data_IF_778350600276
#
_entry.id   IF_778350600276
#
_cell.length_a   1.000
_cell.length_b   1.000
_cell.length_c   1.000
_cell.angle_alpha   90.00
_cell.angle_beta   90.00
_cell.angle_gamma   90.00
#
_symmetry.space_group_name_H-M   'P 1'
#
loop_
_entity.id
_entity.type
_entity.pdbx_description
1 polymer ?
#
# COMPACT_ATOMS: atom_id res chain seq x y z
N UNK A 1 13.54 39.82 -3.39
CA UNK A 1 13.17 39.16 -4.06
C UNK A 1 13.47 37.59 -3.32
N UNK A 2 12.30 37.75 -2.73
CA UNK A 2 11.90 35.76 -2.03
C UNK A 2 10.50 36.07 -1.77
N UNK A 3 10.03 35.51 -3.10
CA UNK A 3 8.69 35.24 -3.07
C UNK A 3 8.02 33.67 -2.57
N UNK A 4 7.83 33.76 -1.20
CA UNK A 4 7.43 32.70 -0.35
C UNK A 4 6.50 32.13 -0.86
N UNK A 5 5.92 31.75 -1.86
CA UNK A 5 4.46 31.36 -2.22
C UNK A 5 4.05 29.68 -1.76
N UNK A 6 4.53 29.33 -0.53
CA UNK A 6 3.65 28.01 0.05
C UNK A 6 2.24 28.10 0.05
N UNK A 7 1.84 27.68 -1.16
CA UNK A 7 0.56 27.33 -1.41
C UNK A 7 0.09 26.47 -0.22
N UNK A 8 -0.60 26.68 0.61
CA UNK A 8 -0.54 25.04 1.61
C UNK A 8 -1.94 24.57 1.02
N UNK A 9 -1.47 23.01 -0.38
CA UNK A 9 -2.37 22.43 -0.67
C UNK A 9 -2.44 21.26 0.42
N UNK A 10 -3.71 21.12 0.61
CA UNK A 10 -4.39 20.30 2.19
C UNK A 10 -3.87 18.62 1.26
N UNK A 11 -3.07 18.48 1.55
CA UNK A 11 -2.08 17.27 1.16
C UNK A 11 -3.49 15.93 1.22
N UNK A 12 -4.33 16.46 2.62
CA UNK A 12 -5.18 15.19 3.01
C UNK A 12 -6.43 15.35 2.43
N UNK A 13 -6.10 14.63 0.66
CA UNK A 13 -7.32 14.67 -0.37
C UNK A 13 -7.57 13.47 -0.25
N UNK A 14 -8.88 13.48 -0.46
CA UNK A 14 -9.66 11.75 -0.76
C UNK A 14 -9.05 10.78 -1.64
N UNK A 15 -9.13 9.66 -1.01
CA UNK A 15 -7.86 8.64 -1.67
C UNK A 15 -8.37 8.20 -2.97
N UNK A 16 -7.55 8.33 -3.83
CA UNK A 16 -7.75 7.70 -5.68
C UNK A 16 -7.85 6.64 -5.76
N UNK A 17 -9.09 5.95 -5.97
CA UNK A 17 -9.94 4.44 -6.19
C UNK A 17 -9.36 4.24 -7.33
N UNK A 18 -8.93 3.20 -7.64
CA UNK A 18 -8.84 2.78 -8.63
C UNK A 18 -9.40 1.00 -8.46
N UNK A 19 -10.31 0.58 -7.70
CA UNK A 19 -10.49 -0.84 -7.79
C UNK A 19 -11.77 -0.79 -8.42
N UNK A 20 -11.78 -2.32 -8.68
CA UNK A 20 -12.11 -3.15 -9.42
C UNK A 20 -13.02 -2.47 -11.01
N UNK A 21 -11.28 -2.18 -11.49
CA UNK A 21 -11.69 -1.34 -12.85
C UNK A 21 -11.01 -2.61 -13.89
N UNK A 22 -10.59 -3.75 -13.45
CA UNK A 22 -10.48 -4.78 -14.28
C UNK A 22 -8.90 -4.21 -14.57
N UNK A 23 -8.02 -3.99 -14.24
CA UNK A 23 -7.01 -3.42 -14.75
C UNK A 23 -6.13 -4.20 -14.88
N UNK A 24 -5.47 -4.70 -15.67
CA UNK A 24 -4.44 -6.48 -16.09
C UNK A 24 -3.04 -5.49 -16.00
N UNK A 25 -2.70 -4.30 -16.83
CA UNK A 25 -1.34 -3.45 -16.97
C UNK A 25 -1.89 -2.36 -16.26
N UNK A 26 -0.55 -1.46 -15.33
CA UNK A 26 -0.46 -0.37 -14.52
C UNK A 26 -0.72 0.83 -15.75
N UNK A 27 -0.44 0.51 -17.16
CA UNK A 27 -0.51 1.28 -18.38
C UNK A 27 -2.00 1.46 -18.56
N UNK A 28 -3.12 0.40 -18.50
CA UNK A 28 -4.20 0.54 -18.74
C UNK A 28 -5.21 1.50 -17.56
N UNK A 29 -4.30 1.49 -16.67
CA UNK A 29 -4.78 2.68 -15.01
C UNK A 29 -5.08 3.78 -15.71
N UNK A 30 -4.37 4.44 -16.84
CA UNK A 30 -4.12 6.02 -16.97
C UNK A 30 -4.88 6.23 -17.90
N UNK A 31 -6.09 5.19 -18.31
CA UNK A 31 -7.38 5.90 -19.36
C UNK A 31 -8.65 5.76 -18.50
N UNK A 32 -8.32 5.09 -17.16
CA UNK A 32 -9.41 4.96 -16.20
C UNK A 32 -9.74 6.34 -15.31
N UNK A 33 -11.25 6.35 -15.39
CA UNK A 33 -11.09 7.32 -14.02
C UNK A 33 -11.61 6.86 -12.76
N UNK A 34 -10.83 7.14 -11.73
CA UNK A 34 -11.30 6.83 -10.44
C UNK A 34 -12.50 7.36 -10.02
N UNK A 35 -13.06 6.16 -9.11
CA UNK A 35 -14.08 6.38 -8.37
C UNK A 35 -14.10 7.02 -7.68
N UNK A 36 -15.69 7.60 -7.66
CA UNK A 36 -15.97 8.34 -6.87
C UNK A 36 -16.50 8.04 -5.82
N UNK A 37 -15.53 8.57 -4.39
CA UNK A 37 -15.96 7.93 -2.85
C UNK A 37 -16.90 9.13 -2.19
N UNK A 38 -17.43 8.60 -0.75
CA UNK A 38 -18.02 10.23 0.05
C UNK A 38 -17.01 11.14 -0.09
N UNK A 39 -16.02 11.52 -0.35
CA UNK A 39 -15.30 12.74 -0.70
C UNK A 39 -15.24 12.66 -1.62
N UNK A 40 -15.63 14.10 -2.52
CA UNK A 40 -15.54 14.30 -4.06
C UNK A 40 -13.74 14.59 -4.29
N UNK A 41 -13.24 13.77 -5.20
CA UNK A 41 -12.10 13.75 -5.50
C UNK A 41 -11.82 15.26 -6.46
N UNK A 42 -10.78 16.08 -5.84
CA UNK A 42 -11.07 17.31 -6.37
C UNK A 42 -9.07 17.42 -7.17
N UNK A 43 -9.47 17.52 -8.40
CA UNK A 43 -7.98 17.94 -9.10
C UNK A 43 -7.76 19.49 -9.03
N UNK A 44 -6.52 19.23 -9.05
CA UNK A 44 -5.34 21.07 -9.16
C UNK A 44 -5.39 21.37 -10.51
N UNK A 45 -5.06 22.79 -10.90
CA UNK A 45 -4.89 23.14 -12.00
C UNK A 45 -4.07 22.00 -13.58
N UNK A 46 -3.13 21.17 -13.00
CA UNK A 46 -2.48 20.43 -13.85
C UNK A 46 -3.62 18.74 -14.14
N UNK A 47 -4.74 18.91 -13.52
CA UNK A 47 -5.37 17.57 -13.99
C UNK A 47 -4.95 16.60 -12.78
N UNK A 48 -4.28 16.96 -11.87
CA UNK A 48 -3.60 15.83 -10.99
C UNK A 48 -4.57 15.81 -9.55
N UNK A 49 -4.08 15.10 -8.74
CA UNK A 49 -5.06 14.89 -7.56
C UNK A 49 -4.63 14.66 -6.51
N UNK A 50 -4.90 16.22 -5.56
CA UNK A 50 -3.55 15.91 -4.42
C UNK A 50 -3.99 15.01 -2.88
N UNK A 51 -3.76 14.04 -3.47
CA UNK A 51 -3.27 12.75 -2.44
C UNK A 51 -2.52 12.34 -1.94
N UNK A 52 -2.20 11.71 -1.06
CA UNK A 52 -1.20 10.84 -0.58
C UNK A 52 -1.69 9.60 -0.81
N UNK A 53 -2.45 8.75 -1.06
CA UNK A 53 -3.38 8.05 -1.09
C UNK A 53 -4.07 7.07 -2.21
N UNK A 54 -3.85 5.88 -2.83
CA UNK A 54 -3.86 5.47 -4.57
C UNK A 54 -4.23 3.89 -3.62
N UNK A 55 -5.64 3.21 -4.08
CA UNK A 55 -6.36 2.12 -4.32
C UNK A 55 -6.05 1.74 -5.29
N UNK A 56 -5.57 0.34 -5.68
CA UNK A 56 -5.53 -0.30 -7.19
C UNK A 56 -5.94 -1.59 -6.77
N UNK A 57 -7.08 -2.03 -5.31
CA UNK A 57 -7.40 -3.36 -5.48
C UNK A 57 -8.41 -3.90 -5.98
N UNK A 58 -8.44 -5.40 -6.12
CA UNK A 58 -9.64 -5.77 -7.04
C UNK A 58 -9.55 -5.97 -8.55
N UNK A 59 -8.10 -5.63 -9.11
CA UNK A 59 -7.93 -5.78 -9.82
C UNK A 59 -6.61 -7.40 -10.62
N UNK A 60 -6.45 -7.29 -11.71
CA UNK A 60 -5.49 -8.08 -12.34
C UNK A 60 -4.24 -8.05 -12.52
N UNK A 61 -3.49 -7.08 -11.81
CA UNK A 61 -2.11 -6.34 -11.98
C UNK A 61 -1.07 -7.28 -11.74
N UNK A 62 -0.18 -7.93 -12.46
CA UNK A 62 0.18 -8.79 -12.11
C UNK A 62 2.31 -8.39 -11.91
N UNK A 63 2.41 -6.95 -12.32
CA UNK A 63 3.98 -6.38 -12.60
C UNK A 63 3.05 -5.05 -12.40
N UNK A 64 4.51 -4.29 -11.71
CA UNK A 64 5.27 -3.09 -10.76
C UNK A 64 5.72 -1.68 -11.60
N UNK A 65 6.53 -2.44 -13.04
CA UNK A 65 7.06 -1.60 -13.24
C UNK A 65 7.24 -0.31 -13.48
N UNK A 66 5.70 -0.30 -13.79
CA UNK A 66 4.78 1.29 -14.22
C UNK A 66 4.60 1.96 -12.91
N UNK A 67 4.52 1.27 -11.93
CA UNK A 67 3.93 2.19 -10.42
C UNK A 67 4.33 3.04 -10.29
N UNK A 68 5.24 4.09 -10.66
CA UNK A 68 5.95 5.22 -10.48
C UNK A 68 5.43 6.36 -11.10
N UNK A 69 4.96 5.92 -12.56
CA UNK A 69 4.62 6.78 -14.07
C UNK A 69 2.91 6.41 -13.52
N UNK A 70 2.35 5.45 -13.12
CA UNK A 70 0.51 5.54 -12.18
C UNK A 70 0.64 6.39 -11.29
N UNK A 71 1.30 6.23 -10.26
CA UNK A 71 1.19 7.49 -9.47
C UNK A 71 1.72 8.84 -9.55
N UNK A 72 2.47 9.20 -10.72
CA UNK A 72 2.70 10.36 -10.97
C UNK A 72 1.96 10.74 -11.87
N UNK A 73 0.89 9.79 -12.78
CA UNK A 73 0.06 10.33 -13.26
C UNK A 73 -1.02 10.80 -12.79
N UNK A 74 -1.54 10.32 -12.07
CA UNK A 74 -2.74 10.49 -10.50
C UNK A 74 -2.42 11.43 -9.66
N UNK A 75 -0.94 11.23 -9.42
CA UNK A 75 -0.97 12.11 -7.67
C UNK A 75 -0.38 12.99 -8.34
N UNK A 76 -1.17 14.48 -8.09
CA UNK A 76 0.05 16.27 -7.65
C UNK A 76 1.46 15.78 -6.89
N UNK A 77 1.74 14.71 -6.10
CA UNK A 77 3.30 14.88 -5.01
C UNK A 77 3.35 13.59 -4.76
N UNK A 78 3.57 12.79 -5.96
CA UNK A 78 3.74 11.77 -5.90
C UNK A 78 4.97 10.90 -5.11
N UNK A 79 6.09 11.80 -4.85
CA UNK A 79 6.99 11.31 -3.82
C UNK A 79 6.39 11.52 -2.21
N UNK A 80 5.27 11.82 -1.98
CA UNK A 80 4.36 11.74 -0.72
C UNK A 80 3.20 10.48 -0.73
N UNK A 81 3.23 9.61 -1.11
CA UNK A 81 2.73 8.40 -1.25
C UNK A 81 2.37 7.69 -0.05
N UNK A 82 2.11 7.75 0.99
CA UNK A 82 2.29 7.32 2.29
C UNK A 82 0.60 5.96 2.46
N UNK A 83 -0.18 5.84 1.74
CA UNK A 83 -0.73 4.93 1.42
C UNK A 83 -1.42 3.69 0.17
N UNK A 84 -0.97 2.94 0.19
CA UNK A 84 -1.12 2.32 -1.37
C UNK A 84 -1.57 0.65 -1.29
N UNK A 85 -2.69 0.44 -1.78
CA UNK A 85 -3.57 -0.80 -1.50
C UNK A 85 -3.43 -1.20 -2.41
N UNK A 86 -3.03 -2.58 -2.91
CA UNK A 86 -2.87 -3.99 -4.15
C UNK A 86 -3.07 -5.29 -3.69
N UNK A 87 -4.21 -4.90 -2.76
CA UNK A 87 -4.15 -6.48 -2.69
C UNK A 87 -5.76 -6.47 -3.48
N UNK A 88 -6.15 -7.92 -3.73
CA UNK A 88 -6.53 -8.82 -4.16
C UNK A 88 -6.53 -9.05 -5.86
N UNK A 89 -4.57 -8.41 -6.07
CA UNK A 89 -4.64 -8.65 -7.34
C UNK A 89 -4.08 -10.11 -7.97
N UNK A 90 -2.82 -9.80 -8.78
CA UNK A 90 -2.10 -11.13 -9.42
C UNK A 90 -0.25 -10.84 -9.36
N UNK A 91 0.00 -9.97 -8.59
CA UNK A 91 1.18 -10.05 -8.24
C UNK A 91 2.12 -10.84 -7.70
N UNK A 92 3.03 -11.22 -8.40
CA UNK A 92 3.85 -12.65 -8.15
C UNK A 92 5.28 -11.98 -7.07
N UNK A 93 5.51 -10.54 -7.25
CA UNK A 93 6.75 -10.25 -6.95
C UNK A 93 6.79 -9.19 -6.41
N UNK A 94 7.56 -8.81 -5.24
CA UNK A 94 7.63 -7.14 -4.52
C UNK A 94 8.79 -6.38 -4.92
N UNK A 95 8.52 -6.19 -6.42
CA UNK A 95 9.39 -5.00 -7.00
C UNK A 95 10.10 -3.91 -6.08
N UNK A 96 11.30 -4.02 -6.55
CA UNK A 96 12.40 -2.72 -6.25
C UNK A 96 11.60 -1.67 -6.54
N UNK A 97 10.52 -1.22 -7.31
CA UNK A 97 10.11 -0.02 -7.60
C UNK A 97 9.44 0.45 -5.95
N UNK A 98 8.91 -0.32 -5.11
CA UNK A 98 8.27 0.09 -3.88
C UNK A 98 9.21 0.55 -2.83
N UNK A 99 10.26 0.55 -3.01
CA UNK A 99 11.96 0.61 -2.23
C UNK A 99 11.76 2.24 -2.96
N UNK A 100 11.25 2.65 -3.68
CA UNK A 100 11.22 4.12 -4.20
C UNK A 100 10.67 5.20 -3.51
N UNK A 101 9.71 4.27 -2.72
CA UNK A 101 8.05 5.25 -2.28
C UNK A 101 8.57 5.43 -1.01
N UNK A 102 9.65 6.10 0.03
CA UNK A 102 10.04 6.69 0.41
C UNK A 102 8.84 7.27 2.13
N UNK A 103 8.30 8.17 1.21
CA UNK A 103 7.15 8.19 2.31
C UNK A 103 5.67 7.28 2.54
N UNK A 104 6.35 5.68 2.23
CA UNK A 104 4.97 4.88 2.42
C UNK A 104 5.06 4.57 3.84
N UNK A 105 3.79 4.77 4.34
CA UNK A 105 3.60 4.58 5.45
C UNK A 105 2.59 3.40 5.76
N UNK A 106 1.81 2.85 4.91
CA UNK A 106 0.69 1.38 4.80
C UNK A 106 0.69 0.79 3.35
N UNK A 107 1.10 -0.47 3.59
CA UNK A 107 1.16 -1.38 2.07
C UNK A 107 0.28 -2.25 2.16
N UNK A 108 -0.76 -2.34 1.23
CA UNK A 108 -1.50 -3.55 1.52
C UNK A 108 -1.18 -4.67 -0.05
N UNK A 109 -0.91 -6.14 0.21
CA UNK A 109 -0.24 -6.87 -0.45
C UNK A 109 -1.09 -7.47 -0.23
N UNK A 110 -1.56 -8.49 0.48
CA UNK A 110 -2.52 -9.27 0.76
C UNK A 110 -3.44 -10.17 -0.41
N UNK A 111 -4.01 -11.53 -0.61
CA UNK A 111 -4.64 -11.83 -1.57
C UNK A 111 -4.00 -11.43 -3.33
N UNK A 112 -2.81 -11.91 -3.07
CA UNK A 112 -1.64 -11.77 -4.47
C UNK A 112 -0.85 -13.13 -4.06
N UNK A 113 -0.52 -13.44 -5.27
CA UNK A 113 0.51 -14.84 -6.01
C UNK A 113 1.48 -14.61 -5.11
N UNK A 114 2.52 -13.66 -4.47
CA UNK A 114 3.85 -13.57 -4.11
C UNK A 114 4.33 -15.39 -3.35
N UNK A 115 5.60 -15.28 -4.40
CA UNK A 115 5.96 -16.65 -3.33
C UNK A 115 7.66 -16.70 -3.26
N UNK A 116 8.16 -15.88 -3.42
CA UNK A 116 9.18 -15.35 -2.86
C UNK A 116 9.74 -14.55 -1.89
N UNK A 117 9.48 -15.23 -0.52
CA UNK A 117 10.09 -14.47 1.09
C UNK A 117 11.10 -13.61 0.65
N UNK A 118 12.48 -13.72 0.42
CA UNK A 118 13.35 -13.17 0.45
C UNK A 118 12.90 -11.82 -0.62
N UNK A 119 12.00 -11.28 -0.69
CA UNK A 119 12.04 -9.94 -1.61
C UNK A 119 11.68 -9.57 -0.11
N UNK A 120 10.89 -9.87 0.30
CA UNK A 120 9.91 -8.75 1.44
C UNK A 120 11.37 -8.42 2.16
N UNK A 121 12.20 -8.49 2.30
CA UNK A 121 13.26 -7.56 3.03
C UNK A 121 14.23 -6.24 2.31
N UNK A 122 13.47 -6.30 1.18
CA UNK A 122 13.65 -4.82 0.05
C UNK A 122 13.09 -3.94 0.70
N UNK A 123 11.36 -4.60 1.37
CA UNK A 123 10.67 -3.49 2.36
C UNK A 123 11.23 -2.43 3.41
N UNK A 124 12.09 -3.45 4.40
CA UNK A 124 12.87 -3.29 5.22
C UNK A 124 13.89 -1.89 4.72
N UNK A 125 14.00 -1.46 3.86
CA UNK A 125 14.28 0.13 3.69
C UNK A 125 13.83 1.44 3.62
N UNK A 126 12.75 1.07 3.83
CA UNK A 126 11.46 2.43 3.45
C UNK A 126 11.39 2.93 5.35
N UNK A 127 12.00 3.77 5.66
CA UNK A 127 11.87 4.66 7.05
C UNK A 127 10.33 4.51 7.89
N UNK A 128 9.58 5.09 6.88
CA UNK A 128 8.11 5.13 7.62
C UNK A 128 7.13 4.31 7.41
N UNK A 129 7.25 3.03 6.71
CA UNK A 129 6.43 1.92 7.20
C UNK A 129 6.16 1.50 8.12
N UNK A 130 4.82 1.53 8.62
CA UNK A 130 4.57 0.71 9.58
C UNK A 130 3.42 0.03 9.66
N UNK A 131 3.33 -0.32 8.58
CA UNK A 131 2.01 -1.31 8.14
C UNK A 131 2.15 -1.76 6.85
N UNK A 132 1.80 -3.61 6.69
CA UNK A 132 1.84 -4.02 5.77
C UNK A 132 0.85 -5.75 6.10
N UNK A 133 0.32 -5.62 5.12
CA UNK A 133 -0.33 -7.25 5.20
C UNK A 133 0.14 -8.15 3.99
N UNK A 134 0.22 -9.12 3.94
CA UNK A 134 0.53 -10.82 3.40
C UNK A 134 0.49 -11.41 3.48
N UNK A 135 -0.99 -11.48 3.78
CA UNK A 135 -1.69 -12.65 4.35
C UNK A 135 -2.34 -13.41 2.69
N UNK A 136 -2.59 -14.38 2.82
CA UNK A 136 -3.17 -15.04 0.94
C UNK A 136 -2.32 -15.17 -0.12
N UNK A 137 -0.63 -14.93 0.25
CA UNK A 137 0.35 -14.96 -0.66
C UNK A 137 0.59 -16.21 -0.31
N UNK A 138 1.56 -16.93 -1.43
CA UNK A 138 2.28 -18.37 -1.89
C UNK A 138 3.28 -18.17 -0.44
N UNK A 139 3.82 -16.92 -0.15
CA UNK A 139 5.14 -17.03 0.96
C UNK A 139 4.82 -17.58 2.30
N UNK A 140 3.35 -17.53 2.58
CA UNK A 140 2.47 -18.03 3.56
C UNK A 140 2.74 -18.91 4.28
N UNK A 141 2.83 -20.01 2.96
CA UNK A 141 3.45 -21.64 3.19
C UNK A 141 4.74 -21.66 4.04
N UNK A 142 5.55 -20.65 3.43
CA UNK A 142 7.24 -20.61 4.02
C UNK A 142 6.98 -21.01 5.55
N UNK A 143 7.50 -22.18 6.15
CA UNK A 143 7.89 -22.03 7.51
C UNK A 143 8.74 -20.92 8.20
N UNK A 144 9.86 -20.33 7.54
CA UNK A 144 9.92 -18.88 7.84
C UNK A 144 9.40 -17.97 7.88
N UNK A 145 8.27 -17.44 7.64
CA UNK A 145 7.93 -16.15 6.96
C UNK A 145 7.56 -15.41 8.48
N UNK A 146 7.07 -15.75 8.75
CA UNK A 146 6.99 -15.48 10.58
C UNK A 146 7.95 -14.83 10.64
N UNK A 147 9.34 -15.66 11.11
CA UNK A 147 10.27 -14.94 11.85
C UNK A 147 11.40 -14.35 11.17
N UNK A 148 10.95 -14.54 9.66
CA UNK A 148 11.39 -13.18 8.19
C UNK A 148 10.67 -12.22 8.26
N UNK A 149 9.97 -12.05 8.70
CA UNK A 149 8.86 -10.52 8.75
C UNK A 149 9.10 -9.65 9.84
N UNK A 150 9.14 -10.47 11.04
CA UNK A 150 9.56 -9.71 12.22
C UNK A 150 11.47 -9.51 12.62
N UNK A 151 11.81 -9.94 11.68
CA UNK A 151 13.18 -9.60 11.69
C UNK A 151 13.91 -8.35 10.74
N UNK A 152 12.77 -8.88 9.64
CA UNK A 152 13.21 -7.52 8.15
C UNK A 152 12.76 -6.03 8.22
N UNK A 153 11.49 -6.33 8.75
CA UNK A 153 10.69 -5.09 8.88
C UNK A 153 11.36 -4.56 9.87
N UNK A 154 10.98 -3.13 9.90
CA UNK A 154 11.18 -2.37 11.21
C UNK A 154 10.17 -2.87 11.91
N UNK A 155 11.12 -2.94 13.82
CA UNK A 155 10.41 -3.29 14.92
C UNK A 155 8.35 -2.80 14.86
N UNK A 156 8.49 -1.38 14.99
CA UNK A 156 7.33 -0.48 15.03
C UNK A 156 6.28 -1.04 13.71
N UNK A 157 6.39 -1.89 12.64
CA UNK A 157 6.13 -2.65 11.05
C UNK A 157 4.81 -3.36 11.40
N UNK A 158 3.38 -3.14 11.95
CA UNK A 158 2.38 -4.09 12.41
C UNK A 158 1.84 -5.06 10.73
N UNK A 159 2.53 -6.24 10.90
CA UNK A 159 2.31 -7.41 10.21
C UNK A 159 1.11 -7.84 10.20
N UNK A 160 -0.23 -7.70 9.24
CA UNK A 160 -0.93 -8.36 9.09
C UNK A 160 -1.07 -10.10 8.89
N UNK A 161 -0.02 -11.03 9.64
CA UNK A 161 -0.43 -12.50 9.06
C UNK A 161 -1.82 -12.85 9.49
N UNK A 162 -1.93 -14.45 8.77
CA UNK A 162 -3.62 -14.83 9.02
C UNK A 162 -3.17 -15.83 10.56
N UNK A 163 -4.36 -15.62 10.55
CA UNK A 163 -4.87 -16.55 12.51
C UNK A 163 -4.57 -17.72 12.73
N UNK A 164 -3.54 -18.56 11.62
CA UNK A 164 -3.13 -19.49 12.63
C UNK A 164 -2.40 -18.99 13.93
N UNK A 165 -2.86 -19.85 14.93
CA UNK A 165 -2.35 -20.26 15.92
C UNK A 165 -0.94 -19.75 16.32
N UNK A 166 -0.24 -18.56 16.49
CA UNK A 166 1.17 -18.41 17.37
C UNK A 166 0.66 -18.98 18.70
N UNK A 167 1.19 -21.07 19.10
CA UNK A 167 1.64 -21.37 20.16
C UNK A 167 3.02 -20.76 20.39
N UNK A 168 3.38 -19.76 21.17
CA UNK A 168 4.23 -19.49 22.37
C UNK A 168 4.87 -19.78 22.30
N UNK A 169 6.23 -19.21 21.75
CA UNK A 169 7.37 -19.22 22.46
C UNK A 169 7.05 -17.62 23.74
N UNK A 170 7.23 -18.07 24.25
CA UNK A 170 7.55 -17.21 25.95
C UNK A 170 7.41 -15.98 25.91
N UNK A 171 6.21 -15.16 25.46
CA UNK A 171 6.25 -13.23 25.85
C UNK A 171 5.12 -12.86 25.46
N UNK A 172 4.67 -12.74 26.90
CA UNK A 172 3.27 -11.79 27.61
C UNK A 172 3.52 -11.12 26.32
N UNK A 173 2.47 -10.48 24.87
CA UNK A 173 1.85 -9.41 25.13
C UNK A 173 0.10 -10.01 24.28
N UNK A 174 -0.40 -9.14 25.23
CA UNK A 174 -1.82 -9.54 25.52
C UNK A 174 -2.50 -9.54 24.24
N UNK A 175 -3.29 -10.68 23.82
CA UNK A 175 -4.20 -10.14 22.99
C UNK A 175 -5.26 -9.17 22.93
N UNK A 176 -5.19 -8.39 21.40
CA UNK A 176 -6.41 -7.88 20.82
C UNK A 176 -6.85 -8.59 19.81
N UNK A 177 -7.56 -9.88 20.24
CA UNK A 177 -8.75 -10.23 18.99
C UNK A 177 -9.28 -9.22 18.39
N UNK A 178 -9.76 -9.48 17.02
CA UNK A 178 -11.14 -8.77 16.44
C UNK A 178 -11.38 -7.68 16.61
N UNK A 179 -10.81 -6.51 15.74
CA UNK A 179 -11.05 -5.35 15.05
C UNK A 179 -11.01 -5.60 13.46
N UNK A 180 -11.27 -6.40 13.00
CA UNK A 180 -11.90 -6.35 11.41
C UNK A 180 -13.06 -5.48 11.49
N UNK A 181 -13.07 -4.06 11.87
CA UNK A 181 -14.29 -3.37 11.17
C UNK A 181 -14.17 -1.77 11.43
N UNK A 182 -14.10 -1.70 10.15
CA UNK A 182 -14.50 -0.22 9.75
C UNK A 182 -13.61 0.79 10.60
N UNK A 183 -13.00 1.47 10.17
CA UNK A 183 -12.19 2.82 10.05
C UNK A 183 -12.80 4.13 8.86
N UNK A 184 -14.00 3.98 9.09
CA UNK A 184 -14.86 4.88 7.73
C UNK A 184 -15.71 6.06 9.07
N UNK A 185 -14.97 7.25 8.88
CA UNK A 185 -15.84 8.66 9.12
C UNK A 185 -16.02 8.50 10.98
N UNK A 186 -15.07 9.72 11.57
CA UNK A 186 -15.51 10.13 13.21
C UNK A 186 -16.56 11.31 12.58
N UNK A 187 -17.71 11.28 13.52
CA UNK A 187 -18.11 12.44 14.42
C UNK A 187 -17.76 12.91 15.36
#
# INVERSE_FOLDING_TARGET
>A
MVSASTTGVNMYGAPVDLSFKNISSLADAWTEEPNSGLRPLKRNSEMKYPSCSLRLNNNSITDLHDLQQTVSHFLAEPSQLSWLDLSFNNILHIDKILCELRELRVLYLHGNSIFILSEVDRLGVLPHLHTITLHGNVIETNKAYRCRLSFKLNPNTITHTSLLSCKRFGCEILLLLSHCCVILYKN
#
